data_IF_223599752091
#
_entry.id   IF_223599752091
#
_cell.length_a   1.000
_cell.length_b   1.000
_cell.length_c   1.000
_cell.angle_alpha   90.00
_cell.angle_beta   90.00
_cell.angle_gamma   90.00
#
_symmetry.space_group_name_H-M   'P 1'
#
loop_
_entity.id
_entity.type
_entity.pdbx_description
1 polymer ?
#
# COMPACT_ATOMS: atom_id res chain seq x y z
N UNK A 1 1.93 15.23 14.06
CA UNK A 1 1.39 14.75 12.78
C UNK A 1 -0.11 13.91 13.80
N UNK A 2 0.68 13.33 14.55
CA UNK A 2 -0.23 12.24 15.92
C UNK A 2 -1.67 13.81 16.22
N UNK A 3 -1.16 14.79 16.50
CA UNK A 3 -2.28 16.17 17.22
C UNK A 3 -3.71 16.21 16.04
N UNK A 4 -3.94 15.73 14.96
CA UNK A 4 -4.89 15.23 14.10
C UNK A 4 -5.83 14.79 14.86
N UNK A 5 -5.47 13.65 15.38
CA UNK A 5 -6.05 12.50 15.99
C UNK A 5 -6.86 13.00 17.27
N UNK A 6 -6.53 14.38 17.69
CA UNK A 6 -6.83 14.89 19.11
C UNK A 6 -7.51 15.75 18.70
N UNK A 7 -7.87 16.23 17.84
CA UNK A 7 -8.60 17.76 17.41
C UNK A 7 -9.76 18.01 18.25
N UNK A 8 -10.61 16.96 18.59
CA UNK A 8 -11.80 16.54 19.20
C UNK A 8 -11.86 17.88 20.62
N UNK A 9 -10.57 17.92 21.06
CA UNK A 9 -10.32 19.13 22.21
C UNK A 9 -10.82 20.54 21.48
N UNK A 10 -10.60 21.15 20.83
CA UNK A 10 -10.13 21.98 19.96
C UNK A 10 -11.82 22.08 19.28
N UNK A 11 -13.08 21.65 19.54
CA UNK A 11 -14.16 21.70 19.15
C UNK A 11 -15.05 23.13 18.99
N UNK A 12 -14.88 23.63 20.50
CA UNK A 12 -15.90 24.71 20.32
C UNK A 12 -14.67 25.79 18.96
N UNK A 13 -13.61 25.64 18.91
CA UNK A 13 -12.76 26.92 18.91
C UNK A 13 -13.18 26.57 16.72
N UNK A 14 -13.44 25.28 16.67
CA UNK A 14 -12.98 24.63 15.31
C UNK A 14 -14.63 25.31 14.37
N UNK A 15 -15.64 25.02 15.42
CA UNK A 15 -16.99 25.30 15.12
C UNK A 15 -17.44 26.80 14.83
N UNK A 16 -16.59 27.31 16.03
CA UNK A 16 -16.65 28.91 15.73
C UNK A 16 -15.85 29.58 14.56
N UNK A 17 -15.28 29.17 13.78
CA UNK A 17 -14.48 29.37 12.89
C UNK A 17 -15.69 29.62 11.19
N UNK A 18 -15.13 30.78 10.45
CA UNK A 18 -16.22 30.92 9.74
C UNK A 18 -16.45 30.20 8.61
N UNK A 19 -17.35 29.75 8.10
CA UNK A 19 -17.90 28.28 7.49
C UNK A 19 -17.55 27.07 7.62
N UNK A 20 -17.11 27.11 9.02
CA UNK A 20 -16.99 25.79 9.65
C UNK A 20 -18.28 25.10 10.70
N UNK A 21 -19.23 24.80 10.50
CA UNK A 21 -20.06 24.41 11.56
C UNK A 21 -20.35 23.32 12.05
N UNK A 22 -21.12 23.09 12.99
CA UNK A 22 -21.41 21.70 13.75
C UNK A 22 -21.20 20.48 12.35
N UNK A 23 -22.02 20.68 11.63
CA UNK A 23 -21.68 19.44 10.55
C UNK A 23 -20.81 19.28 9.48
N UNK A 24 -19.87 20.52 9.63
CA UNK A 24 -18.62 20.31 8.86
C UNK A 24 -17.26 19.51 9.97
N UNK A 25 -17.57 19.56 11.43
CA UNK A 25 -17.14 19.19 12.46
C UNK A 25 -17.08 18.15 12.45
N UNK A 26 -18.37 17.63 12.56
CA UNK A 26 -18.87 15.68 12.79
C UNK A 26 -18.66 15.11 11.31
N UNK A 27 -18.52 15.78 10.53
CA UNK A 27 -17.54 15.16 9.16
C UNK A 27 -16.40 14.93 9.53
N UNK A 28 -15.78 15.77 9.85
CA UNK A 28 -14.23 15.85 10.13
C UNK A 28 -13.52 14.63 10.90
N UNK A 29 -14.75 14.74 12.14
CA UNK A 29 -14.57 13.75 13.39
C UNK A 29 -15.02 12.08 12.53
N UNK A 30 -15.34 12.12 12.42
CA UNK A 30 -16.09 10.65 11.71
C UNK A 30 -15.11 10.23 10.35
N UNK A 31 -14.70 11.46 9.71
CA UNK A 31 -13.28 10.73 9.16
C UNK A 31 -12.14 10.50 9.53
N UNK A 32 -12.01 11.31 10.52
CA UNK A 32 -10.30 10.92 11.60
C UNK A 32 -11.25 9.53 11.92
N UNK A 33 -11.88 9.78 12.49
CA UNK A 33 -12.32 7.92 13.40
C UNK A 33 -12.08 7.00 12.49
N UNK A 34 -12.96 6.90 11.27
CA UNK A 34 -12.31 6.03 10.19
C UNK A 34 -10.69 5.85 9.62
N UNK A 35 -9.87 7.18 10.00
CA UNK A 35 -8.62 7.29 9.67
C UNK A 35 -7.83 6.44 10.42
N UNK A 36 -8.34 5.95 11.51
CA UNK A 36 -7.78 5.89 12.92
C UNK A 36 -7.49 4.22 12.08
N UNK A 37 -8.72 3.37 11.77
CA UNK A 37 -8.28 2.36 11.16
C UNK A 37 -7.69 2.04 9.72
N UNK A 38 -5.98 1.92 10.36
CA UNK A 38 -4.97 1.66 9.15
C UNK A 38 -4.38 0.83 9.57
N UNK A 39 -3.16 0.51 8.03
CA UNK A 39 -2.44 -0.39 8.43
C UNK A 39 -1.05 0.16 8.47
N UNK A 40 0.32 -0.31 8.86
CA UNK A 40 1.30 -0.16 9.30
C UNK A 40 2.21 0.49 7.83
N UNK A 41 1.26 0.12 6.31
CA UNK A 41 2.02 0.42 5.27
C UNK A 41 1.91 2.07 5.27
N UNK A 42 0.48 2.10 5.56
CA UNK A 42 -0.04 3.65 5.48
C UNK A 42 0.31 4.45 6.02
N UNK A 43 0.66 4.01 7.49
CA UNK A 43 1.82 4.88 8.42
C UNK A 43 3.30 5.03 8.50
N UNK A 44 3.98 3.98 7.66
CA UNK A 44 5.07 4.79 7.26
C UNK A 44 4.71 5.11 6.20
N UNK A 45 4.17 5.32 5.22
CA UNK A 45 3.85 6.33 4.22
C UNK A 45 3.55 7.58 4.27
N UNK A 46 2.59 7.73 5.31
CA UNK A 46 2.26 9.21 6.04
C UNK A 46 3.74 9.70 6.81
N UNK A 47 4.46 9.35 7.27
CA UNK A 47 5.58 9.65 7.60
C UNK A 47 6.72 10.66 7.22
N UNK A 48 6.41 10.61 5.43
CA UNK A 48 7.16 11.39 4.31
C UNK A 48 8.47 11.25 4.48
N UNK A 49 8.58 9.63 4.56
CA UNK A 49 10.17 9.23 4.74
C UNK A 49 10.81 9.42 2.90
N UNK A 50 12.00 10.13 3.05
CA UNK A 50 12.43 10.65 1.48
C UNK A 50 12.96 9.58 0.66
N UNK A 51 12.20 9.19 -0.24
CA UNK A 51 12.02 8.01 -1.20
C UNK A 51 11.58 6.62 -0.74
N UNK A 52 10.62 6.99 0.01
CA UNK A 52 10.21 5.71 0.89
C UNK A 52 8.71 6.34 0.01
N UNK A 53 8.08 5.69 -0.72
CA UNK A 53 6.58 5.48 -1.49
C UNK A 53 5.95 4.58 -0.94
N UNK A 54 4.32 4.45 -1.49
CA UNK A 54 3.73 3.16 -0.80
C UNK A 54 4.07 1.99 -0.82
N UNK A 55 4.55 2.01 -2.30
CA UNK A 55 5.40 0.38 -2.96
C UNK A 55 6.37 -0.31 -2.17
N UNK A 56 6.99 0.95 -1.71
CA UNK A 56 8.62 0.47 -0.58
C UNK A 56 8.27 0.29 0.80
N UNK A 57 7.26 1.62 1.23
CA UNK A 57 6.70 1.26 2.60
C UNK A 57 5.99 -0.53 2.97
N UNK A 58 5.03 -0.75 1.74
CA UNK A 58 4.58 -2.39 1.75
C UNK A 58 5.99 -2.87 1.66
N UNK A 59 7.02 -2.74 0.79
CA UNK A 59 7.99 -3.94 0.67
C UNK A 59 8.65 -4.09 1.94
N UNK A 60 8.75 -2.96 2.75
CA UNK A 60 9.77 -3.05 3.91
C UNK A 60 8.60 -3.49 5.19
N UNK A 61 7.59 -3.05 5.04
CA UNK A 61 6.30 -3.81 6.29
C UNK A 61 6.18 -5.05 6.32
N UNK A 62 6.40 -5.67 4.94
CA UNK A 62 6.53 -7.22 4.09
C UNK A 62 7.16 -8.20 4.77
N UNK A 63 8.61 -7.10 4.80
CA UNK A 63 10.01 -7.57 5.38
C UNK A 63 9.90 -7.95 7.27
N UNK A 64 9.56 -6.93 7.31
CA UNK A 64 9.56 -6.91 9.23
C UNK A 64 8.30 -7.47 9.16
N UNK A 65 7.61 -8.69 9.05
CA UNK A 65 6.65 -9.30 9.53
C UNK A 65 5.20 -8.25 10.19
N UNK A 66 5.03 -6.54 9.39
CA UNK A 66 4.11 -6.35 9.90
C UNK A 66 4.44 -5.87 11.32
N UNK A 67 5.58 -5.59 11.94
CA UNK A 67 5.70 -5.99 13.19
C UNK A 67 6.16 -4.02 13.05
N UNK A 68 5.45 -3.00 14.16
CA UNK A 68 5.77 -2.04 14.26
C UNK A 68 7.19 -1.70 14.99
N UNK A 69 7.59 -2.49 15.91
CA UNK A 69 8.72 -2.48 16.92
C UNK A 69 10.13 -2.73 15.98
N UNK A 70 9.88 -3.86 15.06
CA UNK A 70 10.46 -3.88 14.01
C UNK A 70 11.33 -2.74 13.28
N UNK A 71 10.47 -1.67 12.72
CA UNK A 71 10.46 -0.63 11.76
C UNK A 71 11.32 0.37 12.18
N UNK A 72 11.29 0.24 13.50
CA UNK A 72 12.20 1.06 15.20
C UNK A 72 13.80 0.65 15.09
N UNK A 73 13.95 -0.49 14.84
CA UNK A 73 15.25 -1.62 15.21
C UNK A 73 15.58 -1.93 13.46
N UNK A 74 14.88 -1.83 12.55
CA UNK A 74 15.43 -2.15 11.18
C UNK A 74 16.62 -1.78 10.98
N UNK A 75 17.45 -2.23 10.34
CA UNK A 75 19.25 -1.72 10.05
C UNK A 75 18.90 -1.70 7.98
N UNK A 76 20.25 -0.85 7.85
CA UNK A 76 20.17 -0.72 6.44
C UNK A 76 20.10 -2.24 5.54
N UNK A 77 21.09 -3.15 5.75
CA UNK A 77 21.90 -4.41 5.72
C UNK A 77 20.41 -5.37 5.38
N UNK A 78 19.46 -5.40 6.30
CA UNK A 78 18.18 -5.92 6.39
C UNK A 78 17.45 -5.24 5.06
N UNK A 79 17.04 -3.82 4.94
CA UNK A 79 16.72 -3.37 3.59
C UNK A 79 17.27 -3.75 2.60
N UNK A 80 18.34 -3.55 2.24
CA UNK A 80 18.68 -3.93 1.01
C UNK A 80 18.92 -5.12 0.58
N UNK A 81 18.56 -6.23 1.88
CA UNK A 81 18.21 -7.07 0.80
C UNK A 81 16.80 -7.54 0.18
N UNK A 82 16.15 -6.21 0.56
CA UNK A 82 14.98 -6.40 -0.07
C UNK A 82 14.97 -6.29 -1.77
N UNK A 83 14.20 -6.86 -2.54
CA UNK A 83 14.33 -6.74 -3.77
C UNK A 83 13.76 -5.79 -4.37
N UNK A 84 14.11 -3.98 -4.59
CA UNK A 84 13.44 -3.26 -5.38
C UNK A 84 13.95 -1.76 -3.96
N UNK A 85 14.97 -2.25 -3.16
CA UNK A 85 15.01 -1.31 -2.04
C UNK A 85 16.78 -1.58 -2.25
N UNK A 86 17.23 0.20 -2.36
CA UNK A 86 18.43 0.19 -2.46
C UNK A 86 19.19 0.93 -1.50
N UNK A 87 20.65 0.87 -1.42
CA UNK A 87 21.30 1.82 -0.39
C UNK A 87 20.40 3.31 -0.17
N UNK A 88 20.25 3.81 -0.32
CA UNK A 88 19.60 5.20 -0.52
C UNK A 88 18.01 5.97 0.06
N UNK A 89 17.84 4.52 -0.09
CA UNK A 89 16.34 4.30 0.79
C UNK A 89 16.68 4.04 2.11
N UNK A 90 17.46 2.47 2.74
CA UNK A 90 17.89 2.19 3.29
C UNK A 90 18.19 3.06 4.22
N UNK A 91 19.10 3.66 3.72
CA UNK A 91 19.91 4.40 4.96
C UNK A 91 18.70 5.60 5.30
N UNK A 92 17.71 6.08 4.10
CA UNK A 92 16.56 7.44 4.40
C UNK A 92 16.02 6.83 5.40
N UNK A 93 15.32 5.50 5.24
CA UNK A 93 14.64 4.76 6.47
C UNK A 93 15.21 4.83 7.37
N UNK A 94 16.38 4.11 7.77
CA UNK A 94 17.53 4.20 8.84
C UNK A 94 17.59 5.75 9.72
N UNK A 95 18.56 6.63 8.74
CA UNK A 95 18.08 7.74 9.47
C UNK A 95 16.86 8.75 10.25
N UNK A 96 15.92 8.58 9.06
CA UNK A 96 14.74 8.62 10.07
C UNK A 96 14.66 8.43 11.12
N UNK A 97 14.62 7.21 11.13
CA UNK A 97 14.27 6.43 13.03
C UNK A 97 15.20 6.94 14.05
N UNK A 98 16.82 7.16 13.41
CA UNK A 98 17.59 7.75 14.36
C UNK A 98 17.23 8.99 14.87
N UNK A 99 16.52 9.81 14.25
CA UNK A 99 16.43 11.23 15.15
C UNK A 99 15.04 10.66 15.96
N UNK A 100 15.47 11.54 17.27
CA UNK A 100 14.59 11.20 18.32
C UNK A 100 13.06 11.26 18.26
N UNK A 101 13.14 13.31 17.68
CA UNK A 101 12.10 13.66 17.36
C UNK A 101 11.02 12.69 16.38
N UNK A 102 11.46 12.33 15.75
CA UNK A 102 10.92 11.47 14.51
C UNK A 102 10.63 10.25 15.25
N UNK A 103 11.39 9.56 15.68
CA UNK A 103 10.83 8.32 16.31
C UNK A 103 9.78 8.63 17.37
N UNK A 104 9.50 9.68 18.24
CA UNK A 104 8.70 9.84 18.91
C UNK A 104 7.50 10.23 18.05
N UNK A 105 7.38 11.38 17.35
CA UNK A 105 6.30 11.24 15.99
C UNK A 105 5.69 10.26 15.77
N UNK A 106 6.27 8.74 15.24
CA UNK A 106 6.05 7.76 14.91
C UNK A 106 5.06 7.21 15.59
N UNK A 107 6.31 6.61 17.26
CA UNK A 107 4.69 6.22 18.14
C UNK A 107 3.93 7.00 18.61
N UNK A 108 3.95 8.19 18.34
CA UNK A 108 2.42 8.92 19.05
C UNK A 108 1.46 8.59 17.90
N UNK A 109 1.74 8.87 16.72
CA UNK A 109 1.39 8.04 15.64
C UNK A 109 0.22 6.68 16.18
N UNK A 110 1.57 5.86 16.31
CA UNK A 110 1.33 4.26 16.80
C UNK A 110 -0.01 4.00 18.32
N UNK A 111 0.17 5.05 18.62
CA UNK A 111 -0.49 5.27 20.05
C UNK A 111 -1.84 5.83 20.04
N UNK A 112 -2.52 6.47 18.54
CA UNK A 112 -3.64 7.26 18.30
C UNK A 112 -4.44 6.21 17.29
N UNK A 113 -3.24 5.47 16.19
CA UNK A 113 -4.31 4.52 15.85
C UNK A 113 -4.48 3.29 16.04
N UNK A 114 -5.58 2.47 15.05
CA UNK A 114 -5.73 1.20 15.19
C UNK A 114 -5.42 0.30 14.10
N UNK A 115 -3.86 -0.34 14.33
CA UNK A 115 -3.13 -1.30 13.60
C UNK A 115 -3.92 -1.95 12.90
N UNK A 116 -4.46 -2.65 12.17
CA UNK A 116 -5.16 -3.93 11.38
C UNK A 116 -4.18 -4.44 11.75
N UNK A 117 -4.18 -5.32 12.14
CA UNK A 117 -3.30 -6.69 11.46
C UNK A 117 -3.77 -6.85 10.76
N UNK A 118 -2.77 -6.57 9.51
CA UNK A 118 -2.96 -7.19 8.08
C UNK A 118 -2.61 -8.94 8.33
N UNK A 119 -3.93 -9.59 7.80
CA UNK A 119 -3.74 -11.06 7.52
C UNK A 119 -2.56 -11.10 7.17
N UNK A 120 -1.30 -11.64 7.63
CA UNK A 120 -0.17 -11.82 6.54
C UNK A 120 -0.88 -12.92 5.55
N UNK A 121 -1.17 -11.99 4.18
CA UNK A 121 -1.36 -12.71 3.14
C UNK A 121 0.00 -13.26 3.26
N UNK A 122 -0.12 -14.06 3.37
CA UNK A 122 0.98 -15.59 3.25
C UNK A 122 1.37 -15.16 1.53
N UNK A 123 2.53 -14.38 1.47
CA UNK A 123 3.14 -14.71 -0.03
C UNK A 123 3.10 -16.27 -0.20
N UNK A 124 1.99 -16.63 -0.81
CA UNK A 124 2.00 -17.92 -1.38
C UNK A 124 2.98 -17.78 -2.68
N UNK A 125 3.89 -18.92 -3.02
CA UNK A 125 4.54 -18.44 -4.06
C UNK A 125 4.05 -19.63 -5.26
N UNK A 126 2.59 -19.14 -5.17
CA UNK A 126 1.62 -20.17 -6.00
C UNK A 126 2.00 -19.56 -7.67
N UNK A 127 2.06 -18.55 -7.49
CA UNK A 127 2.02 -17.53 -8.75
C UNK A 127 3.66 -17.21 -9.27
N UNK A 128 4.44 -17.79 -8.69
CA UNK A 128 5.89 -17.24 -8.62
C UNK A 128 6.46 -17.75 -10.41
N UNK A 129 7.21 -16.76 -10.57
CA UNK A 129 7.53 -16.75 -12.22
C UNK A 129 6.70 -16.54 -13.18
N UNK A 130 5.64 -16.83 -12.68
CA UNK A 130 4.25 -16.28 -13.29
C UNK A 130 4.02 -14.61 -13.62
N UNK A 131 3.93 -14.23 -15.05
CA UNK A 131 3.46 -12.91 -15.60
C UNK A 131 2.16 -12.62 -15.59
N UNK A 132 1.28 -11.21 -15.47
CA UNK A 132 -0.04 -11.57 -15.74
C UNK A 132 -0.11 -9.86 -15.99
N UNK A 133 -0.83 -9.91 -17.43
CA UNK A 133 -1.61 -8.37 -17.66
C UNK A 133 -2.84 -8.51 -17.40
N UNK A 134 -3.29 -7.17 -16.68
CA UNK A 134 -4.65 -7.10 -16.48
C UNK A 134 -5.18 -6.08 -17.49
N UNK A 135 -6.53 -6.61 -18.03
CA UNK A 135 -7.70 -5.67 -18.65
C UNK A 135 -8.85 -5.35 -18.66
N UNK A 136 -9.57 -4.67 -19.15
CA UNK A 136 -11.32 -4.67 -19.09
C UNK A 136 -11.62 -4.34 -17.52
N UNK A 137 -12.92 -4.41 -17.31
CA UNK A 137 -13.46 -4.72 -15.95
C UNK A 137 -13.39 -5.56 -14.99
N UNK A 138 -12.73 -5.33 -13.99
CA UNK A 138 -12.53 -6.42 -12.56
C UNK A 138 -14.05 -6.66 -12.33
N UNK A 139 -14.77 -7.24 -11.61
CA UNK A 139 -16.20 -7.88 -10.98
C UNK A 139 -16.11 -7.99 -9.84
N UNK A 140 -14.62 -9.07 -8.95
CA UNK A 140 -14.87 -9.27 -7.63
C UNK A 140 -13.67 -8.18 -7.02
N UNK A 141 -13.25 -7.30 -7.57
CA UNK A 141 -12.02 -6.83 -6.71
C UNK A 141 -13.19 -5.52 -7.20
N UNK A 142 -12.53 -3.93 -6.25
CA UNK A 142 -13.36 -2.65 -6.44
C UNK A 142 -12.32 -2.37 -7.47
N UNK A 143 -10.93 -2.48 -7.55
CA UNK A 143 -10.42 -1.93 -9.37
C UNK A 143 -9.38 -2.83 -9.26
N UNK A 144 -8.51 -2.63 -10.24
CA UNK A 144 -7.77 -3.38 -11.28
C UNK A 144 -6.10 -3.41 -9.99
N UNK A 145 -5.85 -2.82 -8.83
CA UNK A 145 -4.59 -2.25 -8.73
C UNK A 145 -5.38 -3.35 -7.27
N UNK A 146 -6.52 -3.69 -6.89
CA UNK A 146 -6.40 -4.49 -5.34
C UNK A 146 -6.11 -5.97 -6.67
N UNK A 147 -6.62 -6.20 -7.34
CA UNK A 147 -6.42 -7.41 -7.67
C UNK A 147 -4.89 -7.80 -8.61
N UNK A 148 -4.49 -6.51 -8.80
CA UNK A 148 -2.53 -6.55 -8.55
C UNK A 148 -2.22 -6.85 -7.59
N UNK A 149 -2.28 -5.99 -6.60
CA UNK A 149 -2.22 -6.14 -4.95
C UNK A 149 -1.89 -8.05 -4.42
N UNK A 150 -3.05 -8.26 -4.91
CA UNK A 150 -3.09 -10.34 -4.52
C UNK A 150 -2.05 -10.81 -5.36
N UNK A 151 -2.45 -10.36 -6.60
CA UNK A 151 -1.29 -11.19 -7.79
C UNK A 151 0.16 -11.09 -7.41
N UNK A 152 0.38 -9.78 -6.80
CA UNK A 152 1.75 -9.53 -6.48
C UNK A 152 2.31 -10.69 -4.72
N UNK A 153 1.28 -10.39 -4.30
CA UNK A 153 1.12 -11.13 -2.74
C UNK A 153 1.30 -12.75 -2.69
N UNK A 154 1.00 -13.59 -4.25
CA UNK A 154 0.82 -14.88 -3.92
C UNK A 154 2.15 -14.56 -5.33
N UNK A 155 3.39 -14.03 -5.43
CA UNK A 155 4.38 -14.15 -5.78
C UNK A 155 4.38 -13.89 -7.34
N UNK A 156 3.53 -13.44 -7.93
CA UNK A 156 3.26 -12.84 -9.33
C UNK A 156 3.56 -11.58 -9.65
N UNK A 157 3.48 -11.73 -10.92
CA UNK A 157 4.31 -9.64 -11.47
C UNK A 157 3.17 -9.52 -12.71
N UNK A 158 2.59 -8.34 -12.48
CA UNK A 158 1.79 -7.87 -13.28
C UNK A 158 2.58 -6.69 -14.01
N UNK A 159 2.29 -6.83 -15.50
CA UNK A 159 2.86 -5.53 -16.61
C UNK A 159 1.70 -5.29 -17.11
N UNK A 160 2.06 -4.37 -17.42
CA UNK A 160 0.92 -3.35 -18.55
C UNK A 160 0.63 -3.56 -19.92
N UNK A 161 2.01 -4.32 -20.77
CA UNK A 161 1.71 -4.80 -21.85
C UNK A 161 1.44 -6.58 -22.19
N UNK A 162 1.11 -6.93 -22.99
CA UNK A 162 1.10 -8.20 -23.66
C UNK A 162 2.57 -8.95 -24.09
N UNK A 163 3.31 -9.44 -23.89
CA UNK A 163 4.49 -10.14 -24.38
C UNK A 163 4.59 -11.47 -24.52
N UNK A 164 5.81 -11.98 -25.17
CA UNK A 164 6.02 -13.31 -24.77
C UNK A 164 6.38 -14.19 -23.95
N UNK A 165 6.68 -13.12 -22.92
CA UNK A 165 6.63 -13.62 -21.46
C UNK A 165 5.64 -13.81 -20.52
N UNK A 166 4.56 -12.88 -21.14
CA UNK A 166 3.29 -13.17 -20.17
C UNK A 166 2.96 -14.36 -20.41
N UNK A 167 2.38 -14.87 -19.17
CA UNK A 167 1.96 -15.85 -18.88
C UNK A 167 0.34 -16.10 -19.17
N UNK A 168 -0.15 -15.10 -18.50
CA UNK A 168 -1.74 -15.23 -18.98
C UNK A 168 -2.28 -13.88 -19.42
N UNK A 169 -3.47 -13.55 -19.76
CA UNK A 169 -4.19 -12.08 -19.52
C UNK A 169 -5.57 -12.22 -18.94
N UNK A 170 -5.60 -11.49 -18.00
CA UNK A 170 -6.52 -11.46 -17.37
C UNK A 170 -7.91 -10.34 -17.78
N UNK A 171 -8.97 -11.04 -18.11
CA UNK A 171 -9.91 -10.35 -18.86
C UNK A 171 -11.48 -10.91 -18.61
N UNK A 172 -12.19 -9.75 -17.77
CA UNK A 172 -13.60 -10.57 -17.77
C UNK A 172 -14.66 -10.85 -19.17
N UNK A 173 -13.93 -9.55 -20.08
CA UNK A 173 -14.94 -10.14 -21.55
C UNK A 173 -13.89 -10.81 -22.32
N UNK A 174 -14.35 -12.08 -22.39
CA UNK A 174 -13.61 -13.15 -23.40
C UNK A 174 -13.60 -12.75 -24.75
N UNK A 175 -15.03 -12.00 -25.14
CA UNK A 175 -15.32 -11.11 -26.43
C UNK A 175 -14.45 -9.97 -26.61
N UNK A 176 -13.92 -9.72 -26.09
CA UNK A 176 -12.83 -8.62 -26.08
C UNK A 176 -12.04 -8.18 -27.23
N UNK A 177 -12.52 -7.24 -28.82
CA UNK A 177 -11.91 -7.10 -29.54
C UNK A 177 -10.30 -5.93 -29.33
N UNK A 178 -10.13 -5.98 -28.02
CA UNK A 178 -9.36 -4.74 -27.64
C UNK A 178 -7.67 -5.29 -28.13
N UNK A 179 -6.95 -4.13 -28.01
CA UNK A 179 -5.58 -4.38 -28.82
C UNK A 179 -5.14 -5.90 -27.67
N UNK A 180 -5.26 -6.01 -26.26
CA UNK A 180 -4.17 -6.46 -25.71
C UNK A 180 -4.68 -8.44 -25.95
N UNK A 181 -5.79 -8.06 -25.83
CA UNK A 181 -6.46 -9.81 -26.62
C UNK A 181 -6.21 -10.19 -27.75
N UNK A 182 -6.29 -8.99 -28.80
CA UNK A 182 -5.33 -9.23 -29.57
C UNK A 182 -4.05 -10.07 -30.28
N UNK A 183 -3.33 -9.34 -29.24
CA UNK A 183 -1.91 -9.78 -28.92
C UNK A 183 -1.46 -10.85 -27.90
N UNK A 184 -2.58 -10.95 -27.38
CA UNK A 184 -2.40 -12.01 -26.26
C UNK A 184 -2.58 -13.04 -27.32
N UNK A 185 -3.63 -13.59 -28.60
CA UNK A 185 -4.08 -14.38 -29.22
C UNK A 185 -3.03 -14.78 -30.11
N UNK A 186 -2.27 -13.54 -30.48
CA UNK A 186 -1.41 -13.70 -31.56
C UNK A 186 -0.16 -13.88 -30.92
N UNK A 187 -0.22 -14.24 -29.76
CA UNK A 187 1.31 -14.69 -28.78
C UNK A 187 1.22 -16.32 -28.35
N UNK A 188 -0.19 -16.12 -28.13
CA UNK A 188 -0.35 -17.61 -28.04
C UNK A 188 -0.74 -17.40 -25.90
N UNK A 189 -1.05 -16.22 -26.06
CA UNK A 189 -1.11 -16.20 -24.17
C UNK A 189 -2.36 -16.39 -23.83
N UNK A 190 -2.53 -17.23 -22.99
CA UNK A 190 -3.71 -17.53 -22.46
C UNK A 190 -5.40 -16.60 -22.03
N UNK A 191 -6.34 -16.26 -22.23
CA UNK A 191 -6.95 -15.34 -21.46
C UNK A 191 -7.93 -15.89 -20.73
N UNK A 192 -7.33 -15.39 -19.43
CA UNK A 192 -8.56 -15.83 -17.93
C UNK A 192 -9.30 -14.94 -17.61
N UNK A 193 -10.41 -15.43 -17.12
CA UNK A 193 -11.06 -14.58 -15.83
C UNK A 193 -10.51 -14.07 -14.51
N UNK A 194 -10.66 -13.15 -13.69
CA UNK A 194 -10.86 -13.22 -12.51
C UNK A 194 -11.16 -14.26 -11.15
#
# INVERSE_FOLDING_TARGET
RGDIFRISRYKDEITAMEGFGEKSYNNLIEALEKAKDTDLVRVIYGLGIDNVGLSTARLIVNKLNNDPEAVLRATADELTDIDGIGEVIAEAFVEYFKNEDKKDEYLDILSEVNIKETENVQTTEELAGKTFVITGNVNHFANRNELKALIESMGGKVTGSVTGNTSYLINNDSTSQSTKNKKAAQLGVPVITE
#
